data_IF_597170254013
#
_entry.id   IF_597170254013
#
_cell.length_a   1.000
_cell.length_b   1.000
_cell.length_c   1.000
_cell.angle_alpha   90.00
_cell.angle_beta   90.00
_cell.angle_gamma   90.00
#
_symmetry.space_group_name_H-M   'P 1'
#
loop_
_entity.id
_entity.type
_entity.pdbx_description
1 polymer ?
#
# COMPACT_ATOMS: atom_id res chain seq x y z
N UNK A 1 -6.42 -3.70 -18.04
CA UNK A 1 -5.62 -3.82 -18.91
C UNK A 1 -5.15 -5.52 -19.24
N UNK A 2 -6.30 -6.20 -19.34
CA UNK A 2 -7.09 -7.23 -19.88
C UNK A 2 -8.47 -7.36 -20.49
N UNK A 3 -8.92 -7.42 -21.18
CA UNK A 3 -9.95 -7.23 -21.98
C UNK A 3 -11.09 -7.84 -21.38
N UNK A 4 -12.65 -7.28 -21.86
CA UNK A 4 -13.72 -7.57 -21.68
C UNK A 4 -13.91 -8.11 -20.34
N UNK A 5 -14.45 -7.25 -19.39
CA UNK A 5 -14.31 -7.73 -17.78
C UNK A 5 -15.63 -7.63 -17.62
N UNK A 6 -16.22 -8.98 -17.98
CA UNK A 6 -17.44 -9.53 -17.59
C UNK A 6 -18.02 -8.90 -16.03
N UNK A 7 -19.29 -8.13 -15.83
CA UNK A 7 -18.87 -7.41 -14.44
C UNK A 7 -19.18 -8.11 -13.46
N UNK A 8 -19.92 -9.39 -13.48
CA UNK A 8 -19.26 -10.52 -12.29
C UNK A 8 -17.55 -11.02 -12.30
N UNK A 9 -16.99 -11.34 -13.13
CA UNK A 9 -15.34 -11.44 -12.81
C UNK A 9 -14.94 -10.14 -12.28
N UNK A 10 -15.63 -8.67 -12.05
CA UNK A 10 -15.05 -7.70 -11.78
C UNK A 10 -15.07 -7.11 -10.32
N UNK A 11 -16.44 -7.57 -10.12
CA UNK A 11 -17.25 -7.82 -8.42
C UNK A 11 -16.66 -8.66 -7.88
N UNK A 12 -15.79 -9.91 -8.23
CA UNK A 12 -15.25 -10.97 -7.35
C UNK A 12 -14.19 -10.88 -7.10
N UNK A 13 -13.29 -10.26 -8.02
CA UNK A 13 -12.03 -10.01 -8.04
C UNK A 13 -12.26 -8.45 -7.05
N UNK A 14 -12.59 -7.59 -7.31
CA UNK A 14 -12.83 -6.21 -6.23
C UNK A 14 -12.73 -7.35 -4.76
N UNK A 15 -13.89 -7.95 -4.83
CA UNK A 15 -14.33 -8.53 -3.29
C UNK A 15 -13.32 -9.49 -2.85
N UNK A 16 -12.37 -10.33 -3.55
CA UNK A 16 -11.10 -10.67 -3.03
C UNK A 16 -10.07 -9.91 -2.85
N UNK A 17 -9.53 -9.04 -3.51
CA UNK A 17 -9.00 -7.86 -2.96
C UNK A 17 -9.47 -7.39 -2.11
N UNK A 18 -10.41 -7.04 -1.70
CA UNK A 18 -10.62 -5.64 -0.74
C UNK A 18 -11.33 -6.28 0.78
N UNK A 19 -11.60 -7.74 0.49
CA UNK A 19 -12.44 -8.47 1.85
C UNK A 19 -11.50 -9.87 2.14
N UNK A 20 -11.47 -10.94 1.32
CA UNK A 20 -11.01 -12.21 1.12
C UNK A 20 -9.62 -12.15 1.87
N UNK A 21 -8.77 -11.64 0.62
CA UNK A 21 -7.20 -11.66 1.32
C UNK A 21 -7.13 -11.07 2.40
N UNK A 22 -7.54 -9.75 2.92
CA UNK A 22 -7.12 -9.01 4.28
C UNK A 22 -7.71 -10.28 4.98
N UNK A 23 -8.99 -10.84 5.21
CA UNK A 23 -9.22 -11.39 6.31
C UNK A 23 -8.32 -12.69 6.44
N UNK A 24 -8.15 -13.39 5.24
CA UNK A 24 -7.28 -14.74 5.58
C UNK A 24 -6.26 -14.60 5.98
N UNK A 25 -5.31 -13.33 5.98
CA UNK A 25 -3.95 -12.83 6.23
C UNK A 25 -3.89 -12.61 7.79
N UNK A 26 -5.58 -11.59 7.95
CA UNK A 26 -5.21 -11.74 9.99
C UNK A 26 -5.45 -12.89 10.17
N UNK A 27 -6.78 -13.78 9.59
CA UNK A 27 -6.83 -15.14 10.04
C UNK A 27 -5.39 -15.73 10.73
N UNK A 28 -4.80 -16.13 9.53
CA UNK A 28 -3.54 -16.85 9.65
C UNK A 28 -2.31 -16.13 10.43
N UNK A 29 -2.48 -14.96 10.69
CA UNK A 29 -1.52 -14.20 11.55
C UNK A 29 -2.08 -14.39 13.19
N UNK A 30 -3.61 -14.37 13.49
CA UNK A 30 -3.74 -14.51 14.79
C UNK A 30 -3.84 -15.66 15.04
N UNK A 31 -3.79 -16.93 14.26
CA UNK A 31 -3.51 -18.01 14.19
C UNK A 31 -2.06 -18.45 14.98
N UNK A 32 -0.88 -18.00 13.75
CA UNK A 32 0.45 -18.49 13.99
C UNK A 32 0.57 -17.14 15.16
N UNK A 33 0.76 -16.65 15.77
CA UNK A 33 0.23 -16.08 17.71
C UNK A 33 -0.05 -16.83 18.03
N UNK A 34 -1.27 -17.20 18.16
CA UNK A 34 -1.57 -18.00 19.19
C UNK A 34 -1.31 -19.29 19.27
N UNK A 35 -0.79 -20.02 18.64
CA UNK A 35 -0.23 -21.04 18.16
C UNK A 35 1.51 -21.17 18.38
N UNK A 36 2.04 -20.28 18.64
CA UNK A 36 3.75 -19.68 18.82
C UNK A 36 4.18 -20.33 19.63
N UNK A 37 4.95 -21.36 19.51
CA UNK A 37 5.62 -22.03 20.33
C UNK A 37 7.11 -21.69 20.09
N UNK A 38 8.08 -21.12 21.17
CA UNK A 38 9.45 -21.50 21.17
C UNK A 38 9.93 -22.38 20.22
N UNK A 39 10.64 -22.06 18.87
CA UNK A 39 11.48 -22.65 18.67
C UNK A 39 12.06 -23.67 18.85
N UNK A 40 12.49 -25.03 18.52
CA UNK A 40 13.20 -26.32 19.43
C UNK A 40 13.74 -26.70 18.39
N UNK A 41 15.16 -27.17 18.67
CA UNK A 41 16.44 -27.77 17.36
C UNK A 41 16.48 -29.33 17.84
N UNK A 42 15.70 -30.15 17.62
CA UNK A 42 15.65 -31.41 18.23
C UNK A 42 15.10 -31.34 19.62
N UNK A 43 16.17 -32.05 20.65
CA UNK A 43 15.82 -32.35 21.92
C UNK A 43 15.82 -30.40 22.62
N UNK A 44 16.65 -29.74 21.79
CA UNK A 44 17.21 -28.41 22.67
C UNK A 44 16.63 -27.64 22.29
N UNK A 45 15.66 -26.40 23.40
CA UNK A 45 15.29 -25.58 23.57
C UNK A 45 15.97 -24.39 23.21
N UNK A 46 15.50 -23.51 22.25
CA UNK A 46 16.12 -22.27 21.74
C UNK A 46 16.18 -21.29 22.95
N UNK A 47 17.30 -20.68 23.31
CA UNK A 47 17.32 -19.73 24.50
C UNK A 47 16.34 -18.28 23.99
N UNK A 48 15.62 -18.16 25.09
CA UNK A 48 14.80 -16.68 24.88
C UNK A 48 15.08 -15.44 24.66
N UNK A 49 16.67 -15.24 24.57
CA UNK A 49 17.20 -14.45 23.85
C UNK A 49 17.22 -14.65 22.03
N UNK A 50 17.38 -15.76 21.63
CA UNK A 50 17.39 -15.89 20.41
C UNK A 50 15.70 -15.50 19.67
N UNK A 51 14.71 -15.95 20.50
CA UNK A 51 13.50 -15.09 20.39
C UNK A 51 13.32 -13.79 20.44
N UNK A 52 13.90 -13.32 21.59
CA UNK A 52 13.67 -11.50 21.61
C UNK A 52 14.45 -11.22 20.20
N UNK A 53 15.96 -11.62 19.50
CA UNK A 53 16.38 -11.19 18.71
C UNK A 53 15.10 -11.41 17.60
N UNK A 54 14.62 -12.43 17.50
CA UNK A 54 13.34 -12.72 15.90
C UNK A 54 12.66 -11.72 15.94
N UNK A 55 11.74 -11.03 17.05
CA UNK A 55 10.83 -10.14 17.32
C UNK A 55 11.57 -8.91 17.10
N UNK A 56 12.56 -8.46 17.15
CA UNK A 56 13.50 -7.14 17.25
C UNK A 56 13.22 -7.31 15.50
N UNK A 57 13.69 -8.00 14.80
CA UNK A 57 14.54 -8.37 13.61
C UNK A 57 13.00 -8.05 12.82
N UNK A 58 11.60 -8.66 13.61
CA UNK A 58 10.34 -8.53 12.43
C UNK A 58 10.02 -7.09 13.00
N UNK A 59 9.69 -7.01 14.14
CA UNK A 59 9.33 -5.09 14.78
C UNK A 59 10.15 -4.04 13.57
N UNK A 60 12.15 -4.37 13.60
CA UNK A 60 12.56 -3.69 12.71
C UNK A 60 12.07 -3.10 11.26
N UNK A 61 11.90 -4.60 10.26
CA UNK A 61 11.07 -4.46 9.16
C UNK A 61 10.00 -3.84 8.76
N UNK A 62 8.83 -3.86 9.89
CA UNK A 62 7.55 -3.28 10.06
C UNK A 62 7.60 -1.50 10.34
N UNK A 63 8.52 -1.52 11.05
CA UNK A 63 8.81 -0.20 11.13
C UNK A 63 9.66 0.69 10.08
N UNK A 64 9.77 0.41 9.07
CA UNK A 64 10.31 1.07 7.82
C UNK A 64 8.63 2.19 7.17
N UNK A 65 7.55 1.08 7.43
CA UNK A 65 6.62 1.80 6.60
C UNK A 65 5.86 2.67 7.27
N UNK A 66 5.76 2.83 8.83
CA UNK A 66 5.22 3.81 9.60
C UNK A 66 6.56 4.74 9.22
N UNK A 67 7.34 4.43 9.32
CA UNK A 67 8.56 5.71 9.19
C UNK A 67 8.63 6.46 8.02
N UNK A 68 8.76 6.07 6.73
CA UNK A 68 8.69 6.34 5.56
C UNK A 68 7.32 7.41 5.31
N UNK A 69 6.11 6.58 5.92
CA UNK A 69 5.13 7.24 6.03
C UNK A 69 5.03 8.91 7.02
N UNK A 70 5.46 8.90 7.79
CA UNK A 70 5.67 10.13 8.60
C UNK A 70 6.62 11.34 8.20
N UNK A 71 7.67 10.83 7.75
CA UNK A 71 8.79 11.59 6.62
C UNK A 71 7.96 12.20 5.41
N UNK A 72 7.27 11.54 4.92
CA UNK A 72 6.26 12.20 4.02
C UNK A 72 5.07 12.64 4.35
N UNK A 73 4.48 12.17 5.45
CA UNK A 73 3.53 13.36 5.90
C UNK A 73 4.29 14.85 6.53
N UNK A 74 5.29 14.84 7.26
CA UNK A 74 6.01 16.10 7.23
C UNK A 74 6.65 16.86 6.67
N UNK A 75 7.18 16.19 5.19
CA UNK A 75 7.68 16.78 3.97
C UNK A 75 6.35 17.39 3.46
N UNK A 76 5.09 16.58 3.48
CA UNK A 76 4.06 17.28 2.35
C UNK A 76 3.34 18.81 3.09
N UNK A 77 3.13 19.47 1.87
CA UNK A 77 2.57 21.12 2.51
C UNK A 77 1.65 21.07 2.74
N UNK A 78 0.99 21.53 3.55
CA UNK A 78 -0.32 21.86 4.52
C UNK A 78 -0.59 22.14 5.38
N UNK A 79 -1.23 23.21 6.23
CA UNK A 79 -1.90 23.43 7.52
C UNK A 79 -2.06 22.50 8.73
N UNK A 80 -2.70 21.41 8.21
CA UNK A 80 -3.73 20.63 8.98
C UNK A 80 -2.95 19.01 8.87
N UNK A 81 -2.68 18.58 9.96
CA UNK A 81 -2.20 17.05 9.70
C UNK A 81 -3.34 16.19 8.92
N UNK A 82 -4.73 16.17 8.98
CA UNK A 82 -5.62 15.51 8.54
C UNK A 82 -5.38 15.65 6.81
N UNK A 83 -5.27 17.66 6.06
CA UNK A 83 -5.45 17.53 4.83
C UNK A 83 -3.80 16.74 4.13
N UNK A 84 -2.28 16.84 5.03
CA UNK A 84 -1.21 16.41 4.96
C UNK A 84 -1.57 14.47 4.77
N UNK A 85 -1.93 14.31 5.61
CA UNK A 85 -2.27 12.20 5.51
C UNK A 85 -3.25 12.28 4.13
N UNK A 86 -4.08 13.27 3.95
CA UNK A 86 -4.82 12.78 3.11
C UNK A 86 -4.55 13.23 1.33
N UNK A 87 -3.09 14.10 1.47
CA UNK A 87 -2.34 14.10 0.30
C UNK A 87 -1.52 13.14 0.18
N UNK A 88 -0.99 12.33 1.53
CA UNK A 88 0.29 11.60 0.96
C UNK A 88 -0.37 10.37 0.40
N UNK A 89 -2.20 9.84 1.00
CA UNK A 89 -2.57 8.63 0.55
C UNK A 89 -2.78 9.13 -0.80
N UNK A 90 -3.03 10.06 -1.72
CA UNK A 90 -2.89 10.57 -3.07
C UNK A 90 -2.06 10.03 -4.17
N UNK A 91 -2.63 9.74 -5.42
CA UNK A 91 -1.37 8.75 -6.45
C UNK A 91 -0.13 9.77 -6.87
N UNK A 92 0.99 9.40 -7.21
CA UNK A 92 2.05 10.68 -7.38
C UNK A 92 1.34 11.36 -8.28
N UNK A 93 1.71 12.59 -8.65
CA UNK A 93 1.38 13.71 -9.82
C UNK A 93 1.68 12.68 -11.22
N UNK A 94 2.55 11.86 -11.53
CA UNK A 94 3.11 11.67 -12.69
C UNK A 94 2.49 10.24 -12.84
N UNK A 95 1.79 9.60 -11.76
CA UNK A 95 1.07 8.37 -11.83
C UNK A 95 -0.03 8.47 -13.01
N UNK A 96 0.08 6.82 -14.11
CA UNK A 96 -0.56 6.81 -15.13
C UNK A 96 0.13 5.75 -16.08
N UNK A 97 -0.63 5.41 -16.84
CA UNK A 97 0.12 4.96 -18.28
C UNK A 97 1.23 5.65 -19.08
N UNK A 98 1.91 4.60 -18.51
CA UNK A 98 3.83 5.12 -18.62
C UNK A 98 3.89 5.45 -20.04
N UNK A 99 3.21 5.04 -21.45
CA UNK A 99 3.09 5.23 -22.73
C UNK A 99 2.17 6.61 -22.96
N UNK A 100 2.89 8.12 -23.01
CA UNK A 100 1.78 8.65 -23.52
C UNK A 100 0.68 8.97 -23.93
N UNK A 101 0.53 7.79 -25.13
CA UNK A 101 -0.54 7.58 -26.39
C UNK A 101 -1.52 6.54 -25.56
N UNK A 102 -1.57 6.69 -24.27
CA UNK A 102 -2.79 5.87 -23.40
C UNK A 102 -2.99 6.51 -22.39
N UNK A 103 -2.33 7.83 -22.22
CA UNK A 103 -2.74 8.87 -21.13
C UNK A 103 -4.35 9.55 -21.22
N UNK A 104 -5.06 9.04 -22.32
CA UNK A 104 -6.77 9.84 -22.52
C UNK A 104 -7.36 9.82 -21.10
N UNK A 105 -8.57 10.74 -21.46
CA UNK A 105 -9.35 10.83 -19.94
C UNK A 105 -8.93 11.10 -18.60
N UNK A 106 -9.05 10.24 -17.94
CA UNK A 106 -8.49 11.13 -16.28
C UNK A 106 -7.06 10.90 -16.21
N UNK A 107 -6.37 10.92 -17.34
CA UNK A 107 -4.98 10.70 -16.82
C UNK A 107 -3.99 12.26 -17.99
N UNK A 108 -4.82 12.52 -18.42
CA UNK A 108 -4.60 13.31 -19.62
C UNK A 108 -4.25 14.70 -19.13
N UNK A 109 -3.16 15.17 -19.42
CA UNK A 109 -2.11 16.18 -19.46
C UNK A 109 -2.19 17.03 -20.10
N UNK A 110 -2.50 17.10 -21.28
CA UNK A 110 -2.42 17.67 -22.24
C UNK A 110 -2.87 19.45 -22.38
N UNK A 111 -3.48 19.92 -21.27
CA UNK A 111 -4.74 20.91 -20.96
C UNK A 111 -3.42 21.92 -20.27
N UNK A 112 -2.87 20.73 -19.08
CA UNK A 112 -1.87 21.13 -18.35
C UNK A 112 -0.24 22.16 -19.36
N UNK A 113 0.12 21.51 -20.47
CA UNK A 113 0.80 21.86 -20.58
C UNK A 113 0.83 23.08 -21.76
N UNK A 114 -0.12 23.45 -22.15
CA UNK A 114 -0.54 24.44 -23.24
C UNK A 114 -1.17 25.77 -22.64
N UNK A 115 -0.22 27.10 -22.82
CA UNK A 115 -0.51 28.26 -21.75
C UNK A 115 -1.30 28.56 -23.05
N UNK A 116 -1.58 28.50 -23.65
CA UNK A 116 -2.60 29.31 -24.54
C UNK A 116 -4.00 28.63 -24.82
N UNK A 117 -4.55 27.62 -24.14
CA UNK A 117 -5.98 26.47 -24.06
C UNK A 117 -7.31 27.39 -23.37
N UNK A 118 -6.76 28.33 -22.58
CA UNK A 118 -7.64 29.05 -21.40
C UNK A 118 -7.80 30.47 -21.81
N UNK A 119 -8.93 30.93 -23.06
CA UNK A 119 -9.79 32.35 -23.61
C UNK A 119 -10.76 31.51 -24.28
N UNK A 120 -12.19 31.14 -23.33
CA UNK A 120 -13.22 31.20 -24.29
C UNK A 120 -13.40 32.77 -25.06
N UNK A 121 -13.58 32.90 -26.28
CA UNK A 121 -14.36 33.66 -26.90
C UNK A 121 -15.88 33.58 -26.36
#
# INVERSE_FOLDING_TARGET
MIGERTRLFWLWWRGCWAFVSPMLLLAILIWSLATFNPPTYGLVKYPGWATAFGWCMIIFCIMWIPFIAIVKIVQAKGSNLWKKIAAASKPAPDWGPYLKKHRWGRYDKTNENNPQAVTPE
#
